data_IF_544847018190
#
_entry.id   IF_544847018190
#
_cell.length_a   1.000
_cell.length_b   1.000
_cell.length_c   1.000
_cell.angle_alpha   90.00
_cell.angle_beta   90.00
_cell.angle_gamma   90.00
#
_symmetry.space_group_name_H-M   'P 1'
#
loop_
_entity.id
_entity.type
_entity.pdbx_description
1 polymer ?
#
# COMPACT_ATOMS: atom_id res chain seq x y z
N UNK A 1 -0.54 -25.32 -0.03
CA UNK A 1 0.86 -25.93 -0.23
C UNK A 1 1.84 -25.28 1.26
N UNK A 2 2.42 -26.42 1.65
CA UNK A 2 3.34 -26.99 2.65
C UNK A 2 4.32 -26.49 3.03
N UNK A 3 4.57 -25.33 3.64
CA UNK A 3 5.00 -24.73 4.40
C UNK A 3 6.80 -25.83 4.86
N UNK A 4 6.72 -26.80 4.74
CA UNK A 4 7.47 -27.87 5.25
C UNK A 4 8.41 -27.93 4.21
N UNK A 5 7.50 -28.20 2.75
CA UNK A 5 7.92 -28.42 1.80
C UNK A 5 8.95 -27.30 1.14
N UNK A 6 8.85 -25.83 1.38
CA UNK A 6 9.87 -24.54 1.17
C UNK A 6 10.85 -25.11 2.19
N UNK A 7 10.30 -25.19 3.20
CA UNK A 7 11.78 -25.73 4.30
C UNK A 7 12.79 -26.22 3.98
N UNK A 8 11.96 -27.92 3.59
CA UNK A 8 12.92 -28.97 2.99
C UNK A 8 13.67 -28.30 1.57
N UNK A 9 12.89 -27.68 0.42
CA UNK A 9 13.22 -27.57 -0.54
C UNK A 9 15.11 -26.32 -0.65
N UNK A 10 14.42 -25.61 0.70
CA UNK A 10 15.62 -24.40 0.52
C UNK A 10 16.51 -24.90 1.35
N UNK A 11 16.35 -26.11 2.34
CA UNK A 11 17.25 -26.46 3.36
C UNK A 11 17.40 -25.61 4.29
N UNK A 12 16.44 -25.55 4.88
CA UNK A 12 15.85 -24.46 6.21
C UNK A 12 16.18 -22.57 5.47
N UNK A 13 16.46 -22.49 4.01
CA UNK A 13 16.74 -20.77 4.08
C UNK A 13 18.03 -20.92 3.64
N UNK A 14 18.75 -22.12 3.41
CA UNK A 14 20.28 -21.86 3.37
C UNK A 14 20.69 -22.39 1.86
N UNK A 15 19.78 -22.80 1.31
CA UNK A 15 19.74 -22.97 0.10
C UNK A 15 18.94 -22.50 -1.57
N UNK A 16 19.17 -22.47 -2.55
CA UNK A 16 18.83 -21.93 -3.85
C UNK A 16 17.46 -23.46 -3.61
N UNK A 17 15.92 -23.43 -4.15
CA UNK A 17 15.41 -23.65 -4.72
C UNK A 17 15.22 -23.84 -6.15
N UNK A 18 16.21 -24.84 -6.90
CA UNK A 18 16.38 -25.20 -8.19
C UNK A 18 14.64 -24.64 -9.67
N UNK A 19 14.57 -24.50 -10.39
CA UNK A 19 13.14 -24.34 -11.25
C UNK A 19 12.70 -26.04 -11.70
N UNK A 20 13.88 -26.56 -11.31
CA UNK A 20 13.28 -28.26 -11.66
C UNK A 20 13.17 -28.27 -11.13
N UNK A 21 13.21 -27.96 -8.94
CA UNK A 21 12.63 -28.84 -8.06
C UNK A 21 10.98 -27.61 -8.17
N UNK A 22 11.10 -26.94 -8.25
CA UNK A 22 9.56 -25.70 -8.06
C UNK A 22 8.85 -26.56 -9.63
N UNK A 23 9.29 -27.13 -10.79
CA UNK A 23 8.47 -27.70 -11.58
C UNK A 23 7.88 -29.09 -11.55
N UNK A 24 8.56 -29.57 -10.53
CA UNK A 24 7.45 -31.15 -9.60
C UNK A 24 6.62 -30.63 -8.97
N UNK A 25 6.14 -29.37 -8.73
CA UNK A 25 5.08 -29.43 -7.39
C UNK A 25 3.62 -28.13 -8.41
N UNK A 26 2.98 -28.72 -9.10
CA UNK A 26 1.81 -27.89 -9.88
C UNK A 26 1.66 -26.79 -8.78
N UNK A 27 1.88 -26.92 -7.10
CA UNK A 27 1.38 -25.74 -6.26
C UNK A 27 2.27 -24.60 -6.44
N UNK A 28 3.48 -25.25 -6.54
CA UNK A 28 4.88 -24.11 -7.13
C UNK A 28 4.86 -23.61 -8.27
N UNK A 29 4.18 -23.61 -9.44
CA UNK A 29 4.51 -23.36 -10.92
C UNK A 29 4.53 -21.55 -11.03
N UNK A 30 6.37 -21.39 -11.16
CA UNK A 30 6.86 -20.11 -11.59
C UNK A 30 6.95 -19.73 -13.53
N UNK A 31 6.46 -19.11 -13.69
CA UNK A 31 5.79 -18.56 -14.99
C UNK A 31 4.62 -17.97 -15.34
N UNK A 32 4.36 -16.76 -16.20
CA UNK A 32 3.43 -16.56 -16.74
C UNK A 32 2.25 -15.94 -16.10
N UNK A 33 1.14 -16.97 -15.90
CA UNK A 33 0.30 -16.51 -14.80
C UNK A 33 0.06 -17.11 -13.13
N UNK A 34 1.69 -17.63 -13.11
CA UNK A 34 2.03 -18.49 -11.93
C UNK A 34 1.12 -18.02 -11.00
N UNK A 35 0.58 -19.61 -9.94
CA UNK A 35 0.16 -19.59 -8.65
C UNK A 35 1.24 -19.46 -8.21
N UNK A 36 2.27 -19.41 -8.20
CA UNK A 36 4.00 -19.39 -7.21
C UNK A 36 4.62 -18.26 -6.84
N UNK A 37 4.21 -17.29 -8.17
CA UNK A 37 4.91 -15.88 -7.67
C UNK A 37 3.94 -15.09 -7.46
N UNK A 38 2.67 -15.18 -6.91
CA UNK A 38 1.67 -14.52 -6.19
C UNK A 38 1.99 -15.28 -4.75
N UNK A 39 2.08 -16.54 -4.49
CA UNK A 39 1.87 -16.76 -3.21
C UNK A 39 3.28 -16.74 -2.50
N UNK A 40 4.40 -17.03 -3.22
CA UNK A 40 5.80 -16.45 -2.12
C UNK A 40 5.68 -15.44 -2.10
N UNK A 41 5.58 -14.12 -2.66
CA UNK A 41 5.30 -12.90 -2.72
C UNK A 41 4.57 -12.47 -0.97
N UNK A 42 3.21 -13.20 -1.02
CA UNK A 42 2.85 -13.39 0.48
C UNK A 42 2.96 -13.12 1.78
N UNK A 43 3.96 -14.78 1.21
CA UNK A 43 4.43 -15.35 2.55
C UNK A 43 5.73 -15.46 2.67
N UNK A 44 6.65 -15.06 2.02
CA UNK A 44 8.00 -15.27 2.16
C UNK A 44 8.86 -13.83 1.81
N UNK A 45 10.04 -13.71 2.04
CA UNK A 45 10.93 -12.79 1.57
C UNK A 45 12.01 -13.67 0.89
N UNK A 46 12.39 -13.28 -0.78
CA UNK A 46 12.67 -14.07 -1.64
C UNK A 46 13.57 -13.47 -2.42
N UNK A 47 14.10 -13.94 -3.23
CA UNK A 47 14.52 -13.42 -4.51
C UNK A 47 14.96 -14.50 -5.59
N UNK A 48 13.87 -13.69 -6.99
CA UNK A 48 14.58 -14.76 -7.76
C UNK A 48 15.87 -14.77 -8.72
N UNK A 49 16.22 -15.88 -8.92
CA UNK A 49 17.37 -15.92 -9.37
C UNK A 49 17.76 -16.42 -10.69
N UNK A 50 18.67 -15.51 -11.92
CA UNK A 50 18.37 -15.59 -13.53
C UNK A 50 19.86 -16.49 -13.65
N UNK A 51 19.62 -17.13 -14.76
CA UNK A 51 20.27 -17.71 -15.32
C UNK A 51 21.82 -16.64 -16.36
N UNK A 52 21.70 -15.64 -16.39
CA UNK A 52 22.73 -14.75 -16.53
C UNK A 52 23.43 -14.15 -15.08
N UNK A 53 22.89 -14.71 -13.98
CA UNK A 53 24.25 -14.50 -12.66
C UNK A 53 23.47 -13.38 -11.85
N UNK A 54 22.72 -12.93 -12.36
CA UNK A 54 21.28 -11.65 -12.05
C UNK A 54 20.20 -12.68 -10.84
N UNK A 55 20.07 -11.25 -10.01
CA UNK A 55 18.88 -11.68 -8.87
C UNK A 55 18.00 -10.17 -9.00
N UNK A 56 16.54 -10.64 -8.28
CA UNK A 56 15.48 -9.45 -7.95
C UNK A 56 15.74 -9.86 -6.77
N UNK A 57 15.10 -9.21 -5.77
CA UNK A 57 15.06 -9.30 -4.67
C UNK A 57 13.73 -8.99 -4.25
N UNK A 58 12.78 -9.62 -3.72
CA UNK A 58 11.30 -9.54 -3.18
C UNK A 58 11.29 -9.42 -1.93
N UNK A 59 11.54 -8.55 -0.84
CA UNK A 59 11.91 -8.44 0.44
C UNK A 59 10.76 -7.23 0.76
N UNK A 60 10.78 -7.07 2.07
CA UNK A 60 10.67 -6.31 2.90
C UNK A 60 11.72 -5.71 4.22
N UNK A 61 12.58 -6.33 3.94
CA UNK A 61 13.63 -6.42 4.74
C UNK A 61 15.19 -5.72 3.83
N UNK A 62 15.52 -4.66 4.01
CA UNK A 62 16.08 -3.82 2.98
C UNK A 62 17.76 -4.59 3.45
N UNK A 63 18.12 -5.30 4.48
CA UNK A 63 18.98 -6.07 4.24
C UNK A 63 19.63 -7.31 3.90
N UNK A 64 18.00 -7.97 3.62
CA UNK A 64 18.31 -9.14 2.76
C UNK A 64 19.30 -9.17 1.37
N UNK A 65 20.42 -9.85 1.46
CA UNK A 65 21.13 -10.20 0.63
C UNK A 65 21.30 -11.42 0.23
N UNK A 66 21.99 -11.95 -0.93
CA UNK A 66 22.72 -13.33 -1.49
C UNK A 66 24.09 -13.09 -1.75
N UNK A 67 24.46 -14.38 -1.20
CA UNK A 67 26.46 -14.37 -1.25
C UNK A 67 26.21 -14.71 -2.70
N UNK A 68 27.05 -13.78 -3.64
CA UNK A 68 27.04 -13.76 -4.81
C UNK A 68 27.86 -14.93 -5.59
N UNK A 69 28.95 -15.67 -4.34
CA UNK A 69 29.42 -17.19 -4.81
C UNK A 69 28.28 -18.34 -4.96
N UNK A 70 27.50 -18.17 -4.22
CA UNK A 70 26.11 -19.31 -4.22
C UNK A 70 25.65 -19.12 -5.25
N UNK A 71 25.06 -17.70 -6.03
CA UNK A 71 24.77 -17.27 -7.38
C UNK A 71 25.34 -18.13 -8.33
N UNK A 72 27.05 -17.73 -8.25
CA UNK A 72 27.83 -18.11 -9.30
C UNK A 72 28.14 -19.55 -9.39
N UNK A 73 28.09 -20.18 -8.45
CA UNK A 73 28.15 -22.28 -8.36
C UNK A 73 26.87 -22.42 -8.27
N UNK A 74 25.92 -21.98 -8.27
CA UNK A 74 24.13 -22.25 -9.21
C UNK A 74 23.94 -21.89 -10.16
N UNK A 75 24.32 -20.98 -10.78
CA UNK A 75 24.07 -20.56 -12.06
C UNK A 75 25.36 -22.03 -13.24
N UNK A 76 25.87 -22.28 -12.92
CA UNK A 76 26.71 -23.05 -13.77
C UNK A 76 26.09 -24.28 -14.29
N UNK A 77 25.29 -25.06 -13.68
CA UNK A 77 24.50 -25.71 -14.03
C UNK A 77 23.49 -25.71 -15.14
N UNK A 78 22.96 -24.15 -15.10
CA UNK A 78 22.12 -23.62 -16.29
C UNK A 78 22.76 -22.62 -17.02
N UNK A 79 22.37 -23.67 -18.69
CA UNK A 79 22.78 -22.86 -20.05
C UNK A 79 21.59 -22.24 -20.37
N UNK A 80 20.42 -21.96 -20.12
CA UNK A 80 19.13 -22.09 -20.17
C UNK A 80 18.87 -20.75 -20.26
N UNK A 81 18.25 -19.54 -20.99
CA UNK A 81 17.97 -18.27 -20.71
C UNK A 81 16.57 -18.03 -19.82
N UNK A 82 16.84 -17.30 -18.93
CA UNK A 82 15.17 -16.98 -17.64
C UNK A 82 15.54 -17.57 -16.41
N UNK A 83 14.35 -17.57 -15.76
CA UNK A 83 14.92 -17.99 -13.77
C UNK A 83 15.39 -19.12 -13.74
N UNK A 84 16.33 -19.15 -12.90
CA UNK A 84 16.73 -20.57 -12.68
C UNK A 84 16.27 -20.87 -11.30
N UNK A 85 16.11 -20.33 -10.68
CA UNK A 85 15.74 -20.59 -9.12
C UNK A 85 15.21 -19.51 -8.30
N UNK A 86 15.00 -19.66 -7.00
CA UNK A 86 14.65 -19.19 -6.03
C UNK A 86 15.49 -19.42 -4.88
N UNK A 87 16.02 -17.66 -3.98
CA UNK A 87 16.46 -18.05 -2.39
C UNK A 87 15.21 -17.29 -1.81
N UNK A 88 14.99 -18.31 -0.98
CA UNK A 88 14.29 -18.03 0.18
C UNK A 88 14.93 -17.57 1.34
N UNK A 89 14.78 -15.80 1.65
CA UNK A 89 15.43 -14.97 3.41
C UNK A 89 15.18 -15.86 4.60
N UNK A 90 13.65 -15.25 4.49
CA UNK A 90 12.87 -15.96 5.90
C UNK A 90 11.53 -15.70 4.75
N UNK A 91 10.50 -16.49 6.31
CA UNK A 91 8.98 -15.98 6.06
C UNK A 91 8.56 -14.87 6.52
N UNK A 92 7.59 -13.85 6.16
CA UNK A 92 7.29 -13.03 6.26
C UNK A 92 6.71 -12.96 7.47
N UNK A 93 6.73 -12.20 8.33
CA UNK A 93 6.30 -12.10 9.83
C UNK A 93 4.57 -11.68 9.42
N UNK A 94 3.52 -12.51 9.02
CA UNK A 94 2.68 -11.91 9.19
C UNK A 94 1.84 -10.95 8.50
N UNK A 95 1.62 -11.28 7.19
CA UNK A 95 0.77 -10.27 6.18
C UNK A 95 -0.65 -10.45 6.80
N UNK A 96 -0.83 -9.03 7.55
CA UNK A 96 -1.78 -8.54 8.48
C UNK A 96 -2.82 -8.34 6.99
N UNK A 97 -3.84 -9.63 6.81
CA UNK A 97 -5.19 -9.33 6.09
C UNK A 97 -6.06 -9.02 6.38
N UNK A 98 -6.55 -7.54 6.23
CA UNK A 98 -7.38 -6.56 6.56
C UNK A 98 -8.48 -7.51 5.85
N UNK A 99 -8.95 -8.36 6.60
CA UNK A 99 -10.51 -8.69 6.45
C UNK A 99 -11.57 -7.59 6.88
N UNK A 100 -12.51 -7.42 5.61
CA UNK A 100 -13.86 -6.40 5.83
C UNK A 100 -14.74 -7.48 6.43
N UNK A 101 -15.87 -6.67 7.35
CA UNK A 101 -16.67 -7.49 7.89
C UNK A 101 -18.03 -7.09 6.61
N UNK A 102 -18.53 -8.38 5.92
CA UNK A 102 -19.37 -8.40 4.69
C UNK A 102 -20.78 -7.64 4.80
N UNK A 103 -21.00 -7.51 5.87
CA UNK A 103 -22.34 -6.34 5.92
C UNK A 103 -21.53 -5.25 5.82
N UNK A 104 -20.60 -4.84 5.98
CA UNK A 104 -19.95 -3.30 5.72
C UNK A 104 -19.68 -3.19 4.27
N UNK A 105 -19.01 -4.10 4.12
CA UNK A 105 -18.17 -4.42 2.20
C UNK A 105 -20.07 -4.48 1.44
N UNK A 106 -20.78 -5.02 1.94
CA UNK A 106 -22.16 -5.07 1.04
C UNK A 106 -23.12 -3.84 1.06
N UNK A 107 -22.71 -2.83 2.15
CA UNK A 107 -23.25 -1.20 2.15
C UNK A 107 -22.09 -0.67 1.46
N UNK A 108 -20.95 -0.29 1.54
CA UNK A 108 -20.42 0.32 1.17
C UNK A 108 -20.37 0.47 -0.66
N UNK A 109 -19.93 -0.88 -1.05
CA UNK A 109 -20.36 -0.79 -2.84
C UNK A 109 -21.71 -0.79 -3.25
N UNK A 110 -22.42 -0.35 -2.53
CA UNK A 110 -23.71 0.03 -3.38
C UNK A 110 -23.52 1.84 -3.40
N UNK A 111 -22.45 2.51 -2.89
CA UNK A 111 -22.31 3.85 -3.36
C UNK A 111 -21.31 4.23 -4.71
N UNK A 112 -21.29 5.41 -5.36
CA UNK A 112 -20.47 5.79 -6.20
C UNK A 112 -18.84 5.67 -5.28
N UNK A 113 -18.07 6.14 -6.14
CA UNK A 113 -16.67 6.57 -6.14
C UNK A 113 -16.95 7.84 -5.37
N UNK A 114 -16.47 7.96 -4.46
CA UNK A 114 -16.67 9.32 -3.21
C UNK A 114 -15.39 10.21 -4.20
N UNK A 115 -14.28 9.69 -4.90
CA UNK A 115 -13.66 11.11 -5.42
C UNK A 115 -13.81 11.27 -7.24
N UNK A 116 -14.53 10.29 -8.05
CA UNK A 116 -14.59 10.18 -8.87
C UNK A 116 -16.03 10.71 -9.34
N UNK A 117 -17.34 10.09 -8.46
CA UNK A 117 -18.00 9.33 -8.82
C UNK A 117 -18.95 8.33 -9.52
N UNK A 118 -17.71 7.82 -10.28
CA UNK A 118 -17.94 7.03 -11.01
C UNK A 118 -18.88 5.69 -10.24
N UNK A 119 -19.89 4.77 -11.12
CA UNK A 119 -20.41 3.56 -10.34
C UNK A 119 -20.10 2.02 -10.64
N UNK A 120 -18.87 2.32 -11.42
CA UNK A 120 -18.12 0.70 -11.90
C UNK A 120 -17.35 0.60 -10.62
N UNK A 121 -16.73 -0.85 -10.68
CA UNK A 121 -15.84 -1.23 -10.38
C UNK A 121 -15.46 -0.64 -8.59
N UNK A 122 -16.53 -0.69 -8.62
CA UNK A 122 -16.81 -0.27 -7.05
C UNK A 122 -15.92 -1.13 -5.81
N UNK A 123 -15.25 -0.95 -4.81
CA UNK A 123 -14.44 -1.41 -3.89
C UNK A 123 -14.90 -0.76 -2.50
N UNK A 124 -14.84 -1.52 -1.52
CA UNK A 124 -14.75 -1.09 -0.14
C UNK A 124 -13.20 -0.73 0.35
N UNK A 125 -12.60 0.16 0.36
CA UNK A 125 -11.59 0.68 1.16
C UNK A 125 -11.00 1.00 2.20
N UNK A 126 -10.40 0.88 2.96
CA UNK A 126 -10.18 1.22 4.58
C UNK A 126 -10.07 2.63 4.30
N UNK A 127 -10.47 3.67 4.61
CA UNK A 127 -9.74 5.59 5.27
C UNK A 127 -8.48 5.29 5.35
N UNK A 128 -7.99 4.21 6.64
CA UNK A 128 -6.59 4.77 6.72
C UNK A 128 -6.02 3.06 6.36
N UNK A 129 -4.72 3.29 5.60
CA UNK A 129 -4.42 2.69 4.76
C UNK A 129 -2.67 1.88 5.65
N UNK A 130 -2.47 2.28 7.01
CA UNK A 130 -1.93 1.78 7.96
C UNK A 130 -2.60 0.59 8.29
N UNK A 131 -1.18 -0.46 8.67
CA UNK A 131 -2.07 -2.00 9.27
C UNK A 131 -1.77 -1.29 10.37
N UNK A 132 -1.89 -0.69 11.44
CA UNK A 132 -1.49 -0.29 13.18
C UNK A 132 -2.85 -0.05 13.99
N UNK A 133 -4.17 -0.16 13.00
CA UNK A 133 -5.27 0.30 14.16
C UNK A 133 -5.88 -1.82 14.41
N UNK A 134 -5.37 -2.02 15.14
CA UNK A 134 -5.89 -3.44 15.91
C UNK A 134 -7.41 -3.59 15.75
N UNK A 135 -8.01 -2.25 16.28
CA UNK A 135 -9.77 -2.21 15.66
C UNK A 135 -10.11 -2.37 14.92
N UNK A 136 -9.61 -2.15 13.57
CA UNK A 136 -10.09 -2.24 12.05
C UNK A 136 -9.36 -3.23 11.94
N UNK A 137 -8.38 -3.98 12.22
CA UNK A 137 -8.16 -5.29 11.53
C UNK A 137 -9.19 -6.10 12.35
N UNK A 138 -9.57 -6.42 12.89
CA UNK A 138 -10.85 -7.00 14.20
C UNK A 138 -12.35 -7.13 13.33
N UNK A 139 -12.66 -7.92 12.25
CA UNK A 139 -13.71 -7.96 11.62
C UNK A 139 -15.01 -7.58 12.72
N UNK A 140 -14.96 -7.85 14.23
CA UNK A 140 -16.05 -7.95 15.09
C UNK A 140 -16.29 -6.41 15.32
N UNK A 141 -15.15 -5.63 15.31
CA UNK A 141 -14.82 -4.28 16.21
C UNK A 141 -14.18 -3.30 14.71
N UNK A 142 -15.06 -3.28 13.81
CA UNK A 142 -15.04 -2.45 12.51
C UNK A 142 -16.45 -1.80 12.55
N UNK A 143 -16.33 -0.24 12.43
CA UNK A 143 -17.46 0.33 12.12
C UNK A 143 -17.68 0.54 10.83
N UNK A 144 -18.89 1.12 9.89
CA UNK A 144 -18.39 1.42 8.56
C UNK A 144 -18.16 2.96 7.91
N UNK A 145 -17.70 3.72 9.31
CA UNK A 145 -17.06 4.99 9.00
C UNK A 145 -15.83 4.53 8.85
N UNK A 146 -15.12 3.65 9.29
CA UNK A 146 -13.75 3.06 8.87
C UNK A 146 -13.29 3.09 7.02
N UNK A 147 -14.49 3.11 6.62
CA UNK A 147 -14.41 2.52 4.67
C UNK A 147 -15.01 3.76 4.37
N UNK A 148 -14.87 3.56 3.08
CA UNK A 148 -15.12 4.24 2.22
C UNK A 148 -15.38 3.45 0.54
N UNK A 149 -15.96 4.26 -0.17
CA UNK A 149 -16.42 3.73 -1.47
C UNK A 149 -15.44 4.21 -2.66
N UNK A 150 -14.59 3.43 -3.26
CA UNK A 150 -13.82 3.77 -4.31
C UNK A 150 -13.79 2.94 -5.28
N UNK A 151 -13.59 3.73 -6.93
CA UNK A 151 -13.77 3.05 -7.85
C UNK A 151 -11.94 2.34 -8.19
N UNK A 152 -11.68 1.17 -8.66
CA UNK A 152 -10.75 0.69 -8.80
C UNK A 152 -9.74 1.62 -9.06
N UNK A 153 -9.89 2.79 -10.48
CA UNK A 153 -8.38 3.48 -10.73
C UNK A 153 -8.37 4.63 -9.67
N UNK A 154 -9.03 5.31 -8.66
CA UNK A 154 -8.82 6.02 -6.70
C UNK A 154 -8.26 5.10 -6.31
N UNK A 155 -8.37 3.92 -6.14
CA UNK A 155 -8.44 3.36 -5.20
C UNK A 155 -6.56 3.07 -5.44
N UNK A 156 -6.30 2.64 -6.79
CA UNK A 156 -4.54 2.34 -7.17
C UNK A 156 -4.25 3.77 -6.75
N UNK A 157 -4.71 4.63 -6.89
CA UNK A 157 -4.08 6.33 -7.27
C UNK A 157 -4.03 6.43 -5.49
N UNK A 158 -4.77 5.84 -4.43
CA UNK A 158 -4.91 5.98 -3.08
C UNK A 158 -3.54 5.47 -2.77
N UNK A 159 -3.24 3.59 -3.02
CA UNK A 159 -2.51 3.20 -3.18
C UNK A 159 -1.21 3.81 -3.43
N UNK A 160 -0.30 4.21 -4.71
CA UNK A 160 0.26 4.81 -5.13
C UNK A 160 1.15 6.26 -3.84
N UNK A 161 0.41 7.21 -3.62
CA UNK A 161 0.32 7.85 -3.09
C UNK A 161 0.78 7.31 -1.65
N UNK A 162 -0.14 6.64 -0.60
CA UNK A 162 0.45 5.50 -0.18
C UNK A 162 1.92 5.13 0.54
N UNK A 163 2.48 4.36 -1.09
CA UNK A 163 3.49 4.35 -1.17
C UNK A 163 4.83 5.37 -0.98
N UNK A 164 4.30 6.09 -1.46
CA UNK A 164 5.44 7.55 -1.65
C UNK A 164 5.40 8.05 -0.43
N UNK A 165 4.30 8.04 0.28
CA UNK A 165 4.23 8.92 1.89
C UNK A 165 5.22 7.84 2.61
N UNK A 166 4.87 6.79 2.87
CA UNK A 166 5.81 5.96 3.44
C UNK A 166 7.56 6.07 3.01
N UNK A 167 7.60 6.05 1.81
CA UNK A 167 9.41 5.68 0.95
C UNK A 167 9.60 7.10 1.50
N UNK A 168 8.85 8.93 1.40
CA UNK A 168 9.58 9.85 1.69
C UNK A 168 9.06 10.17 3.43
N UNK A 169 8.72 9.61 4.13
CA UNK A 169 8.39 9.55 5.60
C UNK A 169 7.78 11.62 5.50
N UNK A 170 6.81 11.52 4.48
CA UNK A 170 6.19 12.76 4.28
C UNK A 170 4.86 12.63 3.59
N UNK A 171 3.28 13.25 4.31
CA UNK A 171 2.22 13.19 4.19
C UNK A 171 1.93 13.84 2.63
N UNK A 172 1.75 13.39 2.13
CA UNK A 172 0.83 14.04 0.85
C UNK A 172 -0.20 15.05 1.15
N UNK A 173 0.53 16.31 0.88
CA UNK A 173 -0.51 17.62 0.75
C UNK A 173 -1.72 17.59 -0.24
N UNK A 174 -2.48 17.86 0.40
CA UNK A 174 -4.10 17.97 -0.89
C UNK A 174 -3.31 19.02 -1.77
N UNK A 175 -2.71 20.70 -1.69
CA UNK A 175 -2.84 21.43 -2.42
C UNK A 175 -1.83 20.63 -3.66
N UNK A 176 -1.07 19.32 -3.82
CA UNK A 176 -0.71 19.05 -4.90
C UNK A 176 -1.60 18.50 -5.63
N UNK A 177 -2.53 18.66 -5.31
CA UNK A 177 -4.43 18.38 -6.45
C UNK A 177 -4.58 19.85 -6.61
N UNK A 178 -4.97 19.50 -8.29
CA UNK A 178 -4.98 20.70 -9.36
C UNK A 178 -6.16 21.34 -8.61
N UNK A 179 -7.40 20.94 -8.09
CA UNK A 179 -8.72 21.10 -7.37
C UNK A 179 -8.33 22.54 -6.44
N UNK A 180 -7.58 22.01 -5.33
CA UNK A 180 -7.03 22.73 -3.93
C UNK A 180 -6.00 24.00 -4.61
N UNK A 181 -4.96 23.42 -5.77
CA UNK A 181 -3.97 24.80 -5.80
C UNK A 181 -4.48 26.03 -5.73
N UNK A 182 -6.03 26.04 -6.25
CA UNK A 182 -6.72 27.43 -6.26
C UNK A 182 -6.69 28.26 -4.45
N UNK A 183 -6.45 27.86 -3.46
CA UNK A 183 -6.95 28.14 -2.46
C UNK A 183 -5.54 28.58 -2.07
N UNK A 184 -5.64 29.91 -1.43
CA UNK A 184 -4.39 30.38 -1.27
C UNK A 184 -3.63 30.31 0.51
N UNK A 185 -4.01 29.30 1.09
CA UNK A 185 -3.79 28.96 2.13
C UNK A 185 -3.37 27.80 2.06
N UNK A 186 -2.54 27.44 3.24
CA UNK A 186 -2.38 25.87 3.24
C UNK A 186 -3.51 25.44 5.03
N UNK A 187 -3.15 23.94 4.27
CA UNK A 187 -4.58 23.34 5.05
C UNK A 187 -3.87 22.40 6.43
N UNK A 188 -4.35 23.45 7.73
CA UNK A 188 -3.61 23.85 8.92
C UNK A 188 -4.12 22.32 9.62
N UNK A 189 -4.75 21.50 9.08
CA UNK A 189 -5.20 20.67 9.83
C UNK A 189 -4.52 19.25 9.09
N UNK A 190 -3.62 19.57 8.08
CA UNK A 190 -3.04 18.35 7.33
C UNK A 190 -1.52 18.22 8.38
N UNK A 191 -1.49 16.96 8.60
CA UNK A 191 -0.10 16.96 9.17
C UNK A 191 1.01 16.56 7.86
N UNK A 192 2.17 16.80 8.05
CA UNK A 192 3.33 16.79 6.75
C UNK A 192 4.20 15.66 7.16
N UNK A 193 4.32 15.43 8.60
CA UNK A 193 5.43 13.92 8.80
C UNK A 193 4.14 12.58 8.63
N UNK A 194 4.52 11.57 7.65
CA UNK A 194 4.74 10.60 7.72
C UNK A 194 4.68 9.56 8.69
N UNK A 195 4.11 8.73 9.72
CA UNK A 195 4.46 8.17 10.76
C UNK A 195 3.75 6.75 10.80
N UNK A 196 4.42 5.62 10.45
CA UNK A 196 3.57 4.55 10.56
C UNK A 196 3.00 3.76 11.60
N UNK A 197 3.28 4.54 12.68
CA UNK A 197 3.11 4.04 13.91
C UNK A 197 2.28 4.82 14.70
N UNK A 198 1.89 5.89 14.37
CA UNK A 198 0.48 7.23 14.35
C UNK A 198 -0.47 6.65 13.96
N UNK A 199 -1.31 5.67 14.39
CA UNK A 199 -3.04 5.67 14.00
C UNK A 199 -3.80 7.15 13.44
N UNK A 200 -3.34 7.98 13.71
CA UNK A 200 -3.85 9.32 13.36
C UNK A 200 -2.75 10.35 12.13
N UNK A 201 -1.92 9.60 12.24
CA UNK A 201 -1.27 10.65 10.97
C UNK A 201 -1.76 10.41 9.74
N UNK A 202 -2.46 10.27 9.30
CA UNK A 202 -3.32 10.14 7.89
C UNK A 202 -4.72 11.11 8.36
N UNK A 203 -5.18 10.99 9.57
CA UNK A 203 -6.67 11.43 9.85
C UNK A 203 -6.51 12.59 8.82
N UNK A 204 -7.36 13.41 8.75
CA UNK A 204 -7.98 14.74 8.18
C UNK A 204 -7.21 15.25 6.68
N UNK A 205 -6.64 13.95 6.34
CA UNK A 205 -5.88 14.02 5.02
C UNK A 205 -6.83 14.05 3.76
N UNK A 206 -6.77 14.67 2.55
CA UNK A 206 -7.87 14.28 1.52
C UNK A 206 -8.11 12.92 1.13
N UNK A 207 -7.09 12.10 1.21
CA UNK A 207 -6.70 10.74 1.06
C UNK A 207 -7.69 9.81 1.45
N UNK A 208 -7.14 9.95 3.43
CA UNK A 208 -8.12 9.46 4.09
C UNK A 208 -9.66 9.72 4.52
N UNK A 209 -9.98 10.64 4.05
CA UNK A 209 -11.48 10.67 4.15
C UNK A 209 -12.00 12.13 3.33
N UNK A 210 -12.03 11.99 1.73
CA UNK A 210 -12.56 13.09 1.03
C UNK A 210 -13.47 13.89 1.36
N UNK A 211 -14.29 13.17 1.52
CA UNK A 211 -15.62 13.87 2.30
C UNK A 211 -15.36 15.11 3.92
N UNK A 212 -14.98 14.64 4.55
CA UNK A 212 -14.15 14.53 5.84
C UNK A 212 -13.37 16.42 5.56
N UNK A 213 -12.64 15.85 4.65
CA UNK A 213 -11.73 17.00 3.83
C UNK A 213 -12.62 18.40 3.34
N UNK A 214 -13.16 17.96 2.26
CA UNK A 214 -13.80 19.07 1.83
C UNK A 214 -14.70 20.27 3.12
N UNK A 215 -15.51 19.11 3.29
CA UNK A 215 -16.45 19.68 5.02
C UNK A 215 -15.46 20.93 5.62
N UNK A 216 -13.96 20.28 6.11
CA UNK A 216 -13.26 21.01 6.73
C UNK A 216 -12.94 22.44 6.38
N UNK A 217 -12.70 22.34 4.53
CA UNK A 217 -12.10 23.64 3.98
C UNK A 217 -13.34 24.25 3.93
N UNK A 218 -14.79 23.67 3.82
CA UNK A 218 -15.82 24.77 3.63
C UNK A 218 -16.26 25.65 5.21
N UNK A 219 -16.05 24.44 6.67
CA UNK A 219 -15.98 25.27 7.61
C UNK A 219 -14.67 26.48 7.74
N UNK A 220 -13.52 25.81 7.75
CA UNK A 220 -12.47 26.88 7.69
C UNK A 220 -12.73 28.32 6.86
N UNK A 221 -13.45 28.09 5.27
CA UNK A 221 -13.48 29.43 5.05
C UNK A 221 -14.77 30.24 5.03
N UNK A 222 -15.70 29.48 6.04
CA UNK A 222 -16.33 29.97 6.99
C UNK A 222 -16.06 30.79 8.05
N UNK A 223 -14.92 30.30 8.59
CA UNK A 223 -14.99 31.46 9.72
C UNK A 223 -13.73 32.49 8.91
N UNK A 224 -12.74 32.60 8.21
CA UNK A 224 -11.57 33.31 7.74
C UNK A 224 -12.38 34.40 7.13
N UNK A 225 -13.50 34.12 6.41
CA UNK A 225 -14.31 35.13 5.15
C UNK A 225 -15.03 36.57 6.02
N UNK A 226 -15.43 36.28 7.30
CA UNK A 226 -15.90 37.70 8.40
C UNK A 226 -14.50 37.78 8.45
N UNK A 227 -13.55 37.87 9.00
CA UNK A 227 -12.59 38.16 8.87
C UNK A 227 -11.74 39.03 7.83
N UNK A 228 -11.55 38.29 7.28
CA UNK A 228 -11.06 39.27 5.83
C UNK A 228 -11.90 40.41 5.60
N UNK A 229 -13.44 40.15 5.51
CA UNK A 229 -14.35 41.71 5.04
C UNK A 229 -13.83 42.56 6.34
N UNK A 230 -13.36 42.13 7.90
CA UNK A 230 -13.30 43.34 8.77
C UNK A 230 -12.25 43.85 8.14
N UNK A 231 -10.86 43.07 8.01
CA UNK A 231 -10.12 43.66 7.89
C UNK A 231 -9.69 44.60 6.50
N UNK A 232 -10.07 43.97 5.18
CA UNK A 232 -11.32 44.88 4.23
C UNK A 232 -11.19 46.53 4.21
N UNK A 233 -12.13 46.45 5.06
CA UNK A 233 -13.08 47.65 5.71
C UNK A 233 -11.97 48.51 6.69
N UNK A 234 -11.43 47.85 7.44
CA UNK A 234 -10.39 48.60 8.05
C UNK A 234 -9.15 49.54 7.16
N UNK A 235 -8.64 48.74 6.10
CA UNK A 235 -7.81 49.14 5.22
C UNK A 235 -8.49 50.29 4.32
N UNK A 236 -9.58 50.33 4.06
CA UNK A 236 -10.46 51.57 3.41
C UNK A 236 -10.81 52.53 4.17
N UNK A 237 -10.37 52.66 5.24
CA UNK A 237 -10.17 53.37 6.07
C UNK A 237 -9.17 54.78 6.48
N UNK A 238 -8.33 53.58 5.81
CA UNK A 238 -6.72 54.66 6.03
C UNK A 238 -6.40 55.57 5.25
N UNK A 239 -6.69 57.01 5.09
CA UNK A 239 -6.65 57.64 4.08
C UNK A 239 -5.29 57.53 2.80
#
# INVERSE_FOLDING_TARGET
MNEELILKLSNNYNSIISINDIKKYKNLYWGGNGVGDRWMNKKYNYAVIYSNKKYKIYSENNEDKINDEIIVNFSINYKNKGIIGIFVFSKRNNIVVRHINKKIYKEIIKNNCIICGSYTDIICDHKNDLYNDIRVLNTKTQSIDDFQPLCNHCNLQKRQIAKNENKNNKIYSAKNIKRYQKYLFEFPWEKKIYDKNDIQCKKDTYWYDPIEFEYKIYKYLLYIIPIIKEIKSKIKLIP
#
